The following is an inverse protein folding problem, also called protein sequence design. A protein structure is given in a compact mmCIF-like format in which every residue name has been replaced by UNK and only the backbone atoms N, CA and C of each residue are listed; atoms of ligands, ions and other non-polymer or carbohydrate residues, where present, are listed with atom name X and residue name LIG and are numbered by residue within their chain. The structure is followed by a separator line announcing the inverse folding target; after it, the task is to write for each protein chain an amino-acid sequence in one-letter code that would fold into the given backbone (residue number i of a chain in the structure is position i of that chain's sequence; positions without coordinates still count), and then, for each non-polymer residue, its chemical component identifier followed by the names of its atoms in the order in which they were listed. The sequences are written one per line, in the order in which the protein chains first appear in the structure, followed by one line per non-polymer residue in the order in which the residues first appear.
data_IF_839346020821
#
_entry.id   IF_839346020821
#
_cell.length_a   1.000
_cell.length_b   1.000
_cell.length_c   1.000
_cell.angle_alpha   90.00
_cell.angle_beta   90.00
_cell.angle_gamma   90.00
#
_symmetry.space_group_name_H-M   'P 1'
#
loop_
_entity.id
_entity.type
_entity.pdbx_description
1 polymer ?
#
# COMPACT_ATOMS: atom_id res chain seq x y z
N UNK A 1 -9.96 20.00 2.73
CA UNK A 1 -8.23 19.71 2.29
C UNK A 1 -8.33 17.91 2.90
N UNK A 2 -9.62 16.85 2.82
CA UNK A 2 -9.43 16.05 3.65
C UNK A 2 -9.52 14.42 2.43
N UNK A 3 -9.35 15.05 1.46
CA UNK A 3 -9.05 14.06 0.26
C UNK A 3 -8.00 13.94 -0.20
N UNK A 4 -6.97 14.72 0.13
CA UNK A 4 -5.01 15.03 -0.10
C UNK A 4 -4.39 13.73 0.32
N UNK A 5 -4.76 12.99 1.72
CA UNK A 5 -4.28 12.28 2.06
C UNK A 5 -4.42 10.96 1.07
N UNK A 6 -5.77 10.53 1.27
CA UNK A 6 -6.15 9.48 0.14
C UNK A 6 -5.68 8.95 -1.51
N UNK A 7 -5.23 10.31 -1.94
CA UNK A 7 -5.35 10.16 -3.55
C UNK A 7 -3.67 9.90 -3.30
N UNK A 8 -2.85 10.59 -2.39
CA UNK A 8 -1.42 10.28 -2.12
C UNK A 8 -1.22 8.89 -1.85
N UNK A 9 -2.08 8.29 -0.87
CA UNK A 9 -2.13 7.00 -0.71
C UNK A 9 -2.04 6.01 -2.20
N UNK A 10 -3.16 6.43 -3.19
CA UNK A 10 -3.46 5.65 -4.25
C UNK A 10 -2.15 6.30 -4.89
N UNK A 11 -1.73 7.11 -5.04
CA UNK A 11 -0.54 7.77 -5.93
C UNK A 11 0.65 6.47 -5.63
N UNK A 12 1.27 6.41 -4.46
CA UNK A 12 2.11 5.63 -3.41
C UNK A 12 2.14 4.32 -4.54
N UNK A 13 0.51 3.72 -4.29
CA UNK A 13 0.19 2.23 -4.56
C UNK A 13 0.48 2.04 -5.93
N UNK A 14 -0.21 2.76 -6.26
CA UNK A 14 -0.12 2.97 -8.46
C UNK A 14 1.28 2.98 -8.73
N UNK A 15 2.05 4.08 -7.98
CA UNK A 15 3.74 3.82 -8.62
C UNK A 15 4.68 2.70 -7.69
N UNK A 16 3.92 1.71 -7.09
CA UNK A 16 4.48 0.89 -6.60
C UNK A 16 4.34 -0.72 -7.53
N UNK A 17 2.83 -0.52 -7.80
CA UNK A 17 2.23 -1.56 -8.70
C UNK A 17 2.99 -1.11 -10.67
N UNK A 18 3.11 -0.29 -10.76
CA UNK A 18 4.15 0.51 -12.02
C UNK A 18 5.43 0.26 -12.03
N UNK A 19 6.11 -0.08 -10.92
CA UNK A 19 7.92 -0.31 -10.46
C UNK A 19 7.84 -1.62 -10.62
N UNK A 20 6.86 -2.88 -10.58
CA UNK A 20 6.80 -4.13 -10.13
C UNK A 20 6.73 -4.25 -12.00
N UNK A 21 6.64 -3.65 -12.98
CA UNK A 21 6.48 -3.56 -14.60
C UNK A 21 7.72 -3.75 -15.33
N UNK A 22 8.14 -2.44 -14.67
CA UNK A 22 9.60 -1.32 -15.44
C UNK A 22 10.86 -2.04 -15.21
N UNK A 23 11.15 -2.50 -13.64
CA UNK A 23 12.30 -2.66 -12.81
C UNK A 23 12.82 -3.93 -13.31
N UNK A 24 13.87 -4.61 -13.15
CA UNK A 24 14.75 -6.07 -12.91
C UNK A 24 14.12 -6.83 -11.71
N UNK A 25 13.61 -7.89 -12.27
CA UNK A 25 12.39 -8.73 -11.10
C UNK A 25 12.53 -8.26 -9.95
N UNK A 26 13.83 -8.43 -9.31
CA UNK A 26 14.02 -8.39 -7.90
C UNK A 26 14.51 -7.46 -7.57
N UNK A 27 14.68 -6.52 -7.99
CA UNK A 27 13.92 -4.89 -7.02
C UNK A 27 13.21 -4.31 -7.44
N UNK A 28 12.52 -4.70 -8.71
CA UNK A 28 11.01 -3.89 -8.67
C UNK A 28 9.96 -4.65 -7.67
N UNK A 29 10.30 -5.91 -7.64
CA UNK A 29 9.97 -6.96 -6.16
C UNK A 29 10.32 -6.04 -4.62
N UNK A 30 11.17 -5.71 -4.71
CA UNK A 30 11.49 -5.34 -3.20
C UNK A 30 11.12 -3.60 -2.71
N UNK A 31 10.88 -3.04 -4.22
CA UNK A 31 10.29 -1.39 -3.98
C UNK A 31 8.88 -1.98 -4.04
N UNK A 32 8.39 -2.79 -4.26
CA UNK A 32 6.68 -3.05 -4.92
C UNK A 32 6.09 -3.20 -3.03
N UNK A 33 6.86 -4.53 -2.63
CA UNK A 33 6.70 -4.71 -1.37
C UNK A 33 6.97 -3.50 -0.34
N UNK A 34 7.66 -2.66 -0.44
CA UNK A 34 8.10 -1.02 0.50
C UNK A 34 6.98 -0.26 0.08
N UNK A 35 7.07 0.11 -1.19
CA UNK A 35 5.84 0.72 -1.17
C UNK A 35 4.29 0.60 -0.93
N UNK A 36 3.89 -0.72 -1.32
CA UNK A 36 3.05 -1.38 -0.23
C UNK A 36 2.50 -1.15 1.12
N UNK A 37 3.54 -1.68 1.59
CA UNK A 37 3.79 -1.85 3.56
C UNK A 37 2.79 -0.08 3.77
N UNK A 38 4.50 0.51 3.15
CA UNK A 38 4.50 1.96 3.71
C UNK A 38 2.90 2.44 3.41
N UNK A 39 2.24 2.24 1.79
CA UNK A 39 0.81 2.69 1.71
C UNK A 39 0.11 2.19 2.48
N UNK A 40 0.12 0.76 3.00
CA UNK A 40 -0.84 0.29 4.11
C UNK A 40 -0.89 0.84 5.30
N UNK A 41 0.51 0.88 5.94
CA UNK A 41 0.97 1.58 7.14
C UNK A 41 -0.04 3.37 7.19
N UNK A 42 -0.09 4.27 6.27
CA UNK A 42 -0.26 5.39 6.15
C UNK A 42 -1.81 5.62 5.87
N UNK A 43 -2.78 4.12 5.09
CA UNK A 43 -3.74 4.11 5.04
C UNK A 43 -4.38 3.76 6.79
N UNK A 44 -3.65 2.95 7.56
CA UNK A 44 -4.28 2.53 8.69
C UNK A 44 -3.86 3.50 9.59
N UNK A 45 -3.21 4.56 9.68
CA UNK A 45 -3.00 5.62 10.41
C UNK A 45 -4.38 6.77 10.02
N UNK A 46 -5.00 7.26 8.70
CA UNK A 46 -5.87 7.33 7.89
C UNK A 46 -6.64 6.70 8.76
N UNK A 47 -7.05 5.51 8.59
CA UNK A 47 -8.60 4.77 9.00
C UNK A 47 -9.09 5.45 10.68
N UNK A 48 -7.92 5.16 11.20
CA UNK A 48 -7.76 5.28 12.79
C UNK A 48 -8.40 6.76 13.05
N UNK A 49 -7.61 7.86 12.49
CA UNK A 49 -7.96 9.36 12.39
C UNK A 49 -9.36 9.35 11.87
N UNK A 50 -9.97 8.34 10.95
CA UNK A 50 -11.13 8.78 10.27
C UNK A 50 -12.79 8.20 11.20
N UNK A 51 -11.88 7.30 12.14
CA UNK A 51 -12.75 6.04 13.40
C UNK A 51 -13.43 5.32 12.19
N UNK A 52 -12.64 4.84 10.98
CA UNK A 52 -13.46 4.17 10.08
C UNK A 52 -12.78 2.71 10.10
N UNK A 53 -13.61 1.73 10.44
CA UNK A 53 -13.84 0.43 10.29
C UNK A 53 -13.54 -0.01 8.99
N UNK A 54 -14.11 0.10 7.47
CA UNK A 54 -13.68 -0.24 6.79
C UNK A 54 -12.25 0.12 6.39
N UNK A 55 -11.85 0.93 6.09
CA UNK A 55 -10.51 1.61 5.89
C UNK A 55 -9.54 1.04 6.69
N UNK A 56 -9.38 0.50 7.79
CA UNK A 56 -8.63 -0.19 8.60
C UNK A 56 -8.31 -1.71 8.08
N UNK A 57 -10.21 -2.36 7.54
CA UNK A 57 -9.70 -3.77 6.68
C UNK A 57 -8.98 -3.14 5.71
N UNK A 58 -9.17 -2.88 4.81
CA UNK A 58 -8.62 -2.52 3.69
C UNK A 58 -7.06 -2.35 3.57
N UNK A 59 -6.85 -1.34 4.84
CA UNK A 59 -5.74 -0.94 5.25
C UNK A 59 -4.55 -2.44 5.39
N UNK A 60 -5.05 -2.97 6.07
CA UNK A 60 -4.90 -4.39 6.97
C UNK A 60 -4.72 -5.26 5.87
N UNK A 61 -5.45 -5.66 4.71
CA UNK A 61 -5.31 -5.96 3.54
C UNK A 61 -4.31 -5.41 2.67
N UNK A 62 -3.89 -4.55 2.72
CA UNK A 62 -2.88 -4.34 2.03
C UNK A 62 -1.38 -4.36 2.56
N UNK A 63 -1.37 -4.24 3.70
CA UNK A 63 -0.24 -4.81 4.69
C UNK A 63 0.04 -6.15 4.46
N UNK A 64 -1.44 -7.15 4.54
CA UNK A 64 -0.56 -8.74 4.81
C UNK A 64 -0.46 -9.14 2.64
N UNK A 65 -1.04 -8.29 2.14
CA UNK A 65 -1.07 -8.62 0.47
C UNK A 65 0.74 -8.90 0.15
N UNK A 66 1.78 -8.42 0.32
CA UNK A 66 3.05 -8.97 0.27
C UNK A 66 3.40 -10.02 0.68
N UNK A 67 2.71 -10.90 1.61
CA UNK A 67 3.13 -11.85 2.45
C UNK A 67 2.41 -13.01 1.86
N UNK A 68 1.17 -12.76 1.54
CA UNK A 68 0.61 -14.02 0.45
C UNK A 68 1.33 -14.33 -0.45
N UNK A 69 1.84 -13.36 -0.97
CA UNK A 69 2.48 -13.47 -2.51
C UNK A 69 4.17 -13.98 -1.75
N UNK A 70 4.95 -14.09 -0.96
CA UNK A 70 6.00 -14.50 -0.55
C UNK A 70 5.72 -16.03 -0.09
N UNK A 71 4.55 -16.41 0.60
CA UNK A 71 3.74 -17.59 0.97
C UNK A 71 3.87 -18.67 -0.12
N UNK A 72 3.84 -17.74 -1.32
CA UNK A 72 2.92 -18.92 -2.69
C UNK A 72 4.52 -19.52 -3.86
#
# INVERSE_FOLDING_TARGET
MRWLPYVVCWLIFAVGLISWWFWPQDYGFAITILLTLISGVFSMIAAALLLSWKLGIVSLALLLSPWVVLLL
#
